data_IF_044356992181
#
_entry.id   IF_044356992181
#
_cell.length_a   1.000
_cell.length_b   1.000
_cell.length_c   1.000
_cell.angle_alpha   90.00
_cell.angle_beta   90.00
_cell.angle_gamma   90.00
#
_symmetry.space_group_name_H-M   'P 1'
#
loop_
_entity.id
_entity.type
_entity.pdbx_description
1 polymer ?
#
# COMPACT_ATOMS: atom_id res chain seq x y z
N UNK A 1 3.06 3.68 29.66
CA UNK A 1 3.10 4.44 29.63
C UNK A 1 4.43 5.61 28.61
N UNK A 2 5.02 5.24 28.45
CA UNK A 2 6.61 5.35 27.47
C UNK A 2 5.81 5.00 25.85
N UNK A 3 5.32 4.19 25.69
CA UNK A 3 4.93 4.10 24.57
C UNK A 3 3.89 4.71 23.66
N UNK A 4 2.65 5.10 24.47
CA UNK A 4 1.82 6.20 24.47
C UNK A 4 2.51 7.12 23.70
N UNK A 5 3.35 7.67 24.78
CA UNK A 5 3.88 9.19 24.62
C UNK A 5 5.20 9.34 23.40
N UNK A 6 5.12 8.15 23.01
CA UNK A 6 6.28 7.96 21.88
C UNK A 6 5.47 7.99 20.47
N UNK A 7 3.82 7.41 20.27
CA UNK A 7 3.48 7.64 19.21
C UNK A 7 2.54 9.24 19.09
N UNK A 8 2.25 9.22 20.03
CA UNK A 8 1.49 10.85 20.66
C UNK A 8 2.95 12.20 19.69
N UNK A 9 3.78 11.85 20.62
CA UNK A 9 4.81 12.91 19.92
C UNK A 9 5.62 12.93 18.37
N UNK A 10 5.65 11.54 17.86
CA UNK A 10 6.21 10.97 16.67
C UNK A 10 4.88 11.34 15.44
N UNK A 11 3.46 11.26 16.23
CA UNK A 11 2.52 11.06 15.16
C UNK A 11 1.88 9.00 15.08
N UNK A 12 1.17 8.51 14.43
CA UNK A 12 0.62 7.94 14.44
C UNK A 12 0.63 6.93 13.11
N UNK A 13 1.47 6.18 12.70
CA UNK A 13 2.00 5.91 10.64
C UNK A 13 0.81 5.20 10.48
N UNK A 14 0.37 4.15 11.14
CA UNK A 14 -0.92 3.98 10.96
C UNK A 14 -2.11 4.84 10.87
N UNK A 15 -2.69 5.86 11.13
CA UNK A 15 -3.37 6.83 11.33
C UNK A 15 -2.88 7.90 11.57
N UNK A 16 -2.54 8.69 10.38
CA UNK A 16 -1.67 10.29 10.56
C UNK A 16 -3.00 11.37 11.02
N UNK A 17 -2.20 12.13 11.64
CA UNK A 17 -3.54 13.40 12.18
C UNK A 17 -3.43 14.41 12.37
N UNK A 18 -3.87 15.70 11.56
CA UNK A 18 -3.25 17.03 12.16
C UNK A 18 -1.65 17.22 11.23
N UNK A 19 -1.24 18.65 11.74
CA UNK A 19 0.00 18.93 11.54
C UNK A 19 0.91 18.43 11.37
N UNK A 20 1.05 17.22 12.25
CA UNK A 20 1.79 16.07 12.44
C UNK A 20 1.95 15.11 12.06
N UNK A 21 0.97 14.79 11.41
CA UNK A 21 0.07 13.49 9.99
C UNK A 21 0.61 13.49 8.92
N UNK A 22 0.71 15.12 8.67
CA UNK A 22 1.30 15.89 7.23
C UNK A 22 2.53 15.70 6.99
N UNK A 23 3.08 16.04 7.83
CA UNK A 23 4.65 15.84 8.21
C UNK A 23 5.25 14.83 8.48
N UNK A 24 4.49 13.65 8.88
CA UNK A 24 4.92 12.68 8.50
C UNK A 24 5.02 12.02 7.02
N UNK A 25 3.46 12.04 6.79
CA UNK A 25 2.95 11.77 5.24
C UNK A 25 4.51 12.28 3.84
N UNK A 26 4.60 13.26 4.70
CA UNK A 26 5.74 13.75 3.66
C UNK A 26 6.84 12.96 3.44
N UNK A 27 7.65 12.91 4.94
CA UNK A 27 8.96 12.19 5.04
C UNK A 27 8.68 10.78 4.91
N UNK A 28 7.70 10.19 4.69
CA UNK A 28 7.05 8.56 3.90
C UNK A 28 7.57 8.69 2.66
N UNK A 29 6.60 9.78 1.97
CA UNK A 29 6.86 10.06 0.44
C UNK A 29 8.26 9.66 -0.28
N UNK A 30 8.91 10.21 1.13
CA UNK A 30 10.49 10.31 0.70
C UNK A 30 11.31 9.04 0.48
N UNK A 31 11.35 8.60 1.60
CA UNK A 31 11.77 7.47 2.26
C UNK A 31 11.34 6.21 1.47
N UNK A 32 10.28 5.88 1.23
CA UNK A 32 9.69 5.03 0.45
C UNK A 32 9.89 5.02 -0.78
N UNK A 33 10.26 6.64 -1.86
CA UNK A 33 10.72 6.79 -2.92
C UNK A 33 11.28 5.44 -3.65
N UNK A 34 12.22 5.00 -3.91
CA UNK A 34 13.17 4.21 -3.99
C UNK A 34 12.65 2.97 -3.95
N UNK A 35 12.01 2.12 -2.78
CA UNK A 35 11.27 1.15 -2.88
C UNK A 35 10.00 0.91 -3.73
N UNK A 36 8.91 2.19 -3.72
CA UNK A 36 7.99 1.85 -4.48
C UNK A 36 8.61 2.48 -6.21
N UNK A 37 9.23 2.31 -6.66
CA UNK A 37 9.85 2.69 -7.92
C UNK A 37 10.28 1.02 -8.14
N UNK A 38 10.97 0.73 -7.57
CA UNK A 38 11.57 -0.65 -7.52
C UNK A 38 9.78 -1.75 -7.38
N UNK A 39 9.53 -1.80 -6.76
CA UNK A 39 8.21 -2.48 -6.58
C UNK A 39 7.02 -2.11 -7.79
N UNK A 40 7.14 -0.87 -8.46
CA UNK A 40 5.69 -0.54 -9.48
C UNK A 40 6.78 -1.47 -10.74
N UNK A 41 8.01 -1.65 -10.55
CA UNK A 41 8.63 -2.03 -12.35
C UNK A 41 7.99 -3.87 -12.17
N UNK A 42 8.26 -4.01 -11.42
CA UNK A 42 7.21 -5.75 -11.87
C UNK A 42 5.65 -5.37 -12.49
N UNK A 43 5.05 -4.42 -12.71
CA UNK A 43 3.69 -4.31 -13.29
C UNK A 43 4.37 -3.70 -14.88
N UNK A 44 3.58 -4.54 -16.22
CA UNK A 44 4.00 -4.36 -17.07
C UNK A 44 2.55 -3.17 -17.43
N UNK A 45 2.75 -2.22 -18.20
CA UNK A 45 1.96 -0.85 -17.81
C UNK A 45 1.30 -1.11 -19.41
N UNK A 46 0.38 -1.02 -19.59
CA UNK A 46 -0.52 -0.71 -21.16
C UNK A 46 -1.05 0.97 -21.19
N UNK A 47 -1.28 1.31 -19.83
CA UNK A 47 -1.52 2.91 -19.64
C UNK A 47 -3.05 2.94 -19.66
N UNK A 48 -3.96 1.66 -19.93
CA UNK A 48 -5.66 2.27 -20.00
C UNK A 48 -5.81 1.46 -18.86
N UNK A 49 -5.03 0.93 -17.70
CA UNK A 49 -5.47 0.48 -16.86
C UNK A 49 -6.70 1.08 -15.72
N UNK A 50 -7.46 0.45 -15.06
CA UNK A 50 -8.09 1.07 -13.96
C UNK A 50 -7.27 0.65 -12.80
N UNK A 51 -6.65 1.66 -12.12
CA UNK A 51 -5.30 0.69 -10.85
C UNK A 51 -5.90 2.02 -9.81
N UNK A 52 -5.70 0.56 -8.48
CA UNK A 52 -6.17 1.02 -6.98
C UNK A 52 -5.11 1.22 -6.26
N UNK A 53 -4.68 2.28 -5.14
CA UNK A 53 -3.69 1.96 -4.54
C UNK A 53 -4.60 1.88 -3.18
N UNK A 54 -4.10 0.93 -2.39
CA UNK A 54 -4.87 0.81 -0.73
C UNK A 54 -3.83 1.28 0.02
N UNK A 55 -4.33 1.98 0.76
CA UNK A 55 -3.32 2.58 2.49
C UNK A 55 -2.59 4.12 1.10
N UNK A 56 -3.10 4.22 0.68
CA UNK A 56 -2.48 5.52 -0.54
C UNK A 56 -1.91 6.79 0.73
N UNK A 57 -1.86 6.97 1.58
CA UNK A 57 -1.63 7.42 2.42
C UNK A 57 -1.29 9.09 2.07
N UNK A 58 -0.17 9.83 1.73
CA UNK A 58 -0.31 11.00 1.31
C UNK A 58 -0.57 11.59 0.06
N UNK A 59 -0.60 10.73 -1.13
CA UNK A 59 -0.64 9.93 -2.54
C UNK A 59 0.79 9.79 -3.04
N UNK A 60 1.82 9.68 -2.84
CA UNK A 60 2.78 10.27 -3.89
C UNK A 60 3.37 9.09 -4.60
N UNK A 61 2.47 7.60 -4.36
CA UNK A 61 2.53 6.53 -4.86
C UNK A 61 1.75 6.92 -6.39
N UNK A 62 0.25 7.27 -6.00
CA UNK A 62 -0.15 7.68 -7.18
C UNK A 62 0.22 8.89 -8.30
N UNK A 63 0.71 9.71 -7.87
CA UNK A 63 1.77 10.65 -8.02
C UNK A 63 2.48 9.96 -9.79
N UNK A 64 3.30 9.22 -8.85
CA UNK A 64 4.24 8.08 -9.82
C UNK A 64 3.27 7.26 -11.09
N UNK A 65 2.47 6.76 -10.74
CA UNK A 65 1.57 6.10 -11.40
C UNK A 65 0.92 6.64 -12.66
N UNK A 66 0.82 7.85 -12.35
CA UNK A 66 -0.37 8.45 -13.06
C UNK A 66 0.38 9.06 -14.38
N UNK A 67 2.12 9.04 -14.58
CA UNK A 67 3.31 9.16 -15.53
C UNK A 67 3.11 7.42 -16.55
N UNK A 68 2.30 6.80 -15.98
CA UNK A 68 2.46 5.62 -16.78
C UNK A 68 0.74 5.48 -17.37
N UNK A 69 -0.23 6.03 -16.82
CA UNK A 69 -2.00 5.89 -17.47
C UNK A 69 -2.04 6.95 -17.96
N UNK A 70 -2.02 6.99 -19.18
CA UNK A 70 -2.81 7.55 -20.20
C UNK A 70 -4.37 7.77 -20.65
N UNK A 71 -5.09 6.59 -20.42
CA UNK A 71 -6.69 6.52 -21.28
C UNK A 71 -7.12 5.93 -19.80
N UNK A 72 -6.46 5.49 -19.14
CA UNK A 72 -6.91 4.44 -17.63
C UNK A 72 -6.95 5.77 -16.43
N UNK A 73 -7.70 4.90 -15.21
CA UNK A 73 -7.90 5.62 -14.46
C UNK A 73 -7.50 5.44 -13.22
N UNK A 74 -7.15 6.33 -12.27
CA UNK A 74 -6.26 6.30 -10.76
C UNK A 74 -7.06 5.99 -9.77
N UNK A 75 -7.30 5.59 -8.85
CA UNK A 75 -8.21 5.34 -7.66
C UNK A 75 -7.07 5.02 -6.32
N UNK A 76 -7.39 5.75 -5.19
CA UNK A 76 -6.35 6.02 -4.20
C UNK A 76 -7.68 5.66 -3.05
N UNK A 77 -7.29 4.82 -2.33
CA UNK A 77 -7.97 4.99 -1.03
C UNK A 77 -7.33 4.87 0.21
N UNK A 78 -7.68 5.23 1.40
CA UNK A 78 -7.33 5.71 2.85
C UNK A 78 -8.32 5.63 3.76
N UNK A 79 -8.21 5.22 5.12
CA UNK A 79 -8.95 5.28 6.35
C UNK A 79 -8.72 6.27 6.56
N UNK A 80 -7.64 7.12 6.73
CA UNK A 80 -7.29 8.14 7.49
C UNK A 80 -7.89 9.41 6.79
N UNK A 81 -9.07 10.47 7.40
CA UNK A 81 -8.77 11.74 6.72
C UNK A 81 -7.98 12.35 6.15
N UNK A 82 -6.75 12.49 7.15
CA UNK A 82 -5.91 13.45 7.16
C UNK A 82 -4.98 12.91 5.86
N UNK A 83 -4.58 11.18 5.61
CA UNK A 83 -3.92 10.90 4.58
C UNK A 83 -4.60 11.42 2.84
N UNK A 84 -6.13 11.41 2.98
CA UNK A 84 -7.08 11.41 2.29
C UNK A 84 -6.84 12.51 1.41
N UNK A 85 -7.17 13.57 2.69
CA UNK A 85 -7.11 15.19 1.89
C UNK A 85 -5.58 15.44 1.57
N UNK A 86 -4.65 14.94 2.29
CA UNK A 86 -2.81 15.10 1.69
C UNK A 86 -3.23 14.39 0.32
N UNK A 87 -3.42 13.34 0.16
CA UNK A 87 -3.59 12.85 -1.34
C UNK A 87 -4.02 13.77 -2.23
N UNK A 88 -5.30 14.45 -1.67
CA UNK A 88 -5.97 14.84 -2.41
C UNK A 88 -5.36 16.32 -3.08
N UNK A 89 -4.80 16.64 -2.06
CA UNK A 89 -3.57 18.20 -2.19
C UNK A 89 -2.70 17.43 -3.09
N UNK A 90 -2.03 16.67 -3.28
CA UNK A 90 -0.77 16.19 -3.81
C UNK A 90 -1.07 15.67 -5.13
N UNK A 91 -2.53 15.41 -5.99
CA UNK A 91 -2.27 15.16 -6.95
C UNK A 91 -3.81 16.09 -8.22
N UNK A 92 -4.40 16.78 -6.86
CA UNK A 92 -4.90 17.96 -7.53
C UNK A 92 -4.87 17.98 -8.87
N UNK A 93 -4.05 18.26 -9.76
CA UNK A 93 -3.89 18.29 -11.35
C UNK A 93 -4.57 17.23 -12.10
N UNK A 94 -4.36 15.86 -11.34
CA UNK A 94 -5.03 14.60 -12.01
C UNK A 94 -6.28 14.63 -11.77
N UNK A 95 -6.81 14.89 -10.49
CA UNK A 95 -8.49 14.99 -10.30
C UNK A 95 -9.07 16.03 -10.93
N UNK A 96 -8.16 17.20 -11.05
CA UNK A 96 -9.20 18.20 -11.74
C UNK A 96 -9.52 17.91 -13.30
N UNK A 97 -8.22 17.11 -14.19
CA UNK A 97 -8.26 16.19 -15.05
C UNK A 97 -9.28 15.28 -15.20
N UNK A 98 -9.55 14.26 -14.41
CA UNK A 98 -10.62 13.45 -14.11
C UNK A 98 -9.95 12.35 -14.28
N UNK A 99 -8.53 12.33 -14.26
CA UNK A 99 -7.90 11.15 -14.39
C UNK A 99 -7.73 10.07 -13.40
N UNK A 100 -8.13 10.33 -11.89
CA UNK A 100 -7.76 10.29 -10.67
C UNK A 100 -9.14 10.28 -9.37
N UNK A 101 -9.32 9.60 -8.53
CA UNK A 101 -10.28 10.03 -7.19
C UNK A 101 -9.58 9.16 -6.45
N UNK A 102 -10.00 9.66 -5.33
CA UNK A 102 -9.24 9.61 -3.54
C UNK A 102 -10.60 9.45 -2.77
N UNK A 103 -10.81 8.17 -2.34
CA UNK A 103 -11.72 7.83 -1.30
C UNK A 103 -11.36 7.70 -0.12
N UNK A 104 -12.29 7.88 1.13
CA UNK A 104 -11.87 7.53 2.53
C UNK A 104 -12.64 6.06 2.24
N UNK A 105 -11.61 5.23 3.02
CA UNK A 105 -12.26 3.27 2.83
C UNK A 105 -11.20 3.14 3.83
N UNK A 106 -11.53 1.97 4.36
CA UNK A 106 -11.11 0.62 4.75
C UNK A 106 -10.98 -0.79 3.51
N UNK A 107 -9.85 -1.14 4.13
CA UNK A 107 -9.69 -2.65 3.10
C UNK A 107 -10.07 -3.63 3.63
N UNK A 108 -10.91 -3.46 4.89
CA UNK A 108 -12.08 -4.34 5.47
C UNK A 108 -13.45 -4.65 4.56
N UNK A 109 -13.48 -3.34 3.59
CA UNK A 109 -14.97 -3.45 2.67
C UNK A 109 -14.65 -1.88 2.20
N UNK A 110 -13.84 -2.59 1.16
CA UNK A 110 -13.77 -1.42 -0.27
C UNK A 110 -14.64 -0.96 -0.66
N UNK A 111 -14.81 0.36 -1.16
CA UNK A 111 -16.24 1.20 -1.27
C UNK A 111 -15.97 0.81 -3.37
N UNK A 112 -15.87 -0.81 -3.77
CA UNK A 112 -15.88 -1.00 -5.00
C UNK A 112 -16.49 -2.01 -5.72
N UNK A 113 -17.54 -1.93 -6.56
CA UNK A 113 -17.48 -3.38 -6.95
C UNK A 113 -16.81 -4.75 -7.24
N UNK A 114 -17.16 -6.10 -7.96
CA UNK A 114 -16.33 -6.51 -7.90
C UNK A 114 -15.41 -6.82 -9.34
N UNK A 115 -14.41 -7.24 -9.56
CA UNK A 115 -13.95 -6.88 -10.93
C UNK A 115 -13.85 -5.43 -10.99
N UNK A 116 -13.11 -4.74 -10.06
CA UNK A 116 -13.46 -3.11 -10.57
C UNK A 116 -11.72 -2.53 -11.44
N UNK A 117 -10.95 -3.37 -11.06
CA UNK A 117 -9.01 -2.88 -11.43
C UNK A 117 -8.56 -3.89 -11.59
N UNK A 118 -7.91 -3.06 -12.57
CA UNK A 118 -6.45 -4.38 -13.68
C UNK A 118 -5.57 -4.49 -12.79
N UNK A 119 -4.92 -4.09 -12.41
CA UNK A 119 -3.77 -3.51 -10.88
C UNK A 119 -4.82 -3.00 -9.78
N UNK A 120 -3.64 -3.06 -8.54
CA UNK A 120 -3.81 -2.91 -7.57
C UNK A 120 -2.41 -2.74 -6.64
N UNK A 121 -2.27 -1.72 -5.73
CA UNK A 121 -0.92 -1.93 -5.35
C UNK A 121 -1.16 -1.53 -3.58
N UNK A 122 -0.46 -1.61 -2.98
CA UNK A 122 -0.46 -1.29 -1.58
C UNK A 122 1.11 -0.83 -1.39
N UNK A 123 1.68 0.15 -0.86
CA UNK A 123 2.90 0.49 -0.27
C UNK A 123 3.18 0.89 1.03
N UNK A 124 4.15 0.14 1.84
CA UNK A 124 4.26 -0.20 3.31
C UNK A 124 2.53 0.39 4.22
N UNK A 125 1.42 -0.01 3.87
CA UNK A 125 0.73 -0.27 4.62
C UNK A 125 0.46 -1.54 4.78
N UNK A 126 0.36 -2.42 4.30
CA UNK A 126 -0.38 -3.65 4.54
C UNK A 126 -0.46 -4.32 6.16
N UNK A 127 0.95 -4.33 6.51
CA UNK A 127 1.30 -4.75 8.38
C UNK A 127 0.60 -3.84 8.98
N UNK A 128 -0.45 -3.08 8.54
CA UNK A 128 -1.11 -2.35 9.42
C UNK A 128 -2.98 -2.95 9.40
N UNK A 129 -2.79 -3.48 8.42
CA UNK A 129 -4.45 -4.18 8.11
C UNK A 129 -4.95 -4.41 9.57
N UNK A 130 -6.58 -4.96 9.91
CA UNK A 130 -7.08 -5.40 10.71
C UNK A 130 -6.83 -6.83 10.78
N UNK A 131 -7.07 -7.79 9.52
CA UNK A 131 -6.85 -9.09 8.99
C UNK A 131 -6.40 -9.84 8.17
N UNK A 132 -5.19 -9.58 8.13
CA UNK A 132 -4.44 -9.10 6.46
C UNK A 132 -5.04 -10.43 5.84
N UNK A 133 -5.07 -11.59 6.28
CA UNK A 133 -5.62 -13.05 5.58
C UNK A 133 -6.93 -12.69 5.12
N UNK A 134 -7.71 -12.11 5.62
CA UNK A 134 -8.77 -12.03 5.38
C UNK A 134 -9.25 -10.48 4.51
N UNK A 135 -8.54 -9.76 4.32
CA UNK A 135 -8.33 -8.43 3.49
C UNK A 135 -7.85 -8.88 2.49
N UNK A 136 -7.42 -10.11 2.14
CA UNK A 136 -6.56 -9.81 0.75
C UNK A 136 -7.61 -10.38 -0.11
N UNK A 137 -9.06 -11.45 0.70
CA UNK A 137 -9.81 -11.91 -0.20
C UNK A 137 -10.52 -10.97 -0.81
N UNK A 138 -10.58 -9.56 0.19
CA UNK A 138 -11.30 -8.14 -0.31
C UNK A 138 -10.56 -7.28 -1.46
N UNK A 139 -9.27 -7.35 -1.40
CA UNK A 139 -8.58 -6.93 -2.59
C UNK A 139 -8.63 -7.93 -3.90
N UNK A 140 -8.77 -9.04 -3.46
CA UNK A 140 -8.81 -9.91 -4.32
C UNK A 140 -10.34 -9.61 -5.56
N UNK A 141 -11.50 -9.71 -4.28
CA UNK A 141 -12.96 -9.36 -4.79
C UNK A 141 -12.83 -8.07 -5.76
N UNK A 142 -12.22 -6.93 -6.18
CA UNK A 142 -12.37 -6.04 -6.65
C UNK A 142 -11.21 -6.20 -7.54
N UNK A 143 -10.26 -6.98 -7.61
CA UNK A 143 -9.31 -7.06 -8.64
C UNK A 143 -10.16 -7.87 -10.14
N UNK A 144 -9.98 -7.40 -11.27
CA UNK A 144 -10.40 -8.02 -12.48
C UNK A 144 -9.09 -9.24 -12.26
N UNK A 145 -9.93 -10.58 -13.23
CA UNK A 145 -9.77 -11.78 -13.26
C UNK A 145 -8.90 -11.88 -14.52
N UNK A 146 -7.39 -12.15 -13.89
CA UNK A 146 -6.36 -11.77 -14.73
C UNK A 146 -6.16 -10.64 -14.21
N UNK A 147 -5.95 -9.47 -13.52
CA UNK A 147 -5.51 -8.50 -12.91
C UNK A 147 -4.20 -9.03 -12.04
N UNK A 148 -3.28 -8.06 -11.62
CA UNK A 148 -2.04 -7.47 -10.63
C UNK A 148 -2.22 -7.04 -9.68
N UNK A 149 -1.88 -7.76 -8.31
CA UNK A 149 -2.11 -7.23 -7.27
C UNK A 149 -0.50 -6.96 -6.69
N UNK A 150 0.30 -5.99 -6.51
CA UNK A 150 1.78 -6.12 -5.79
C UNK A 150 1.94 -5.62 -4.41
N UNK A 151 1.97 -6.42 -3.47
CA UNK A 151 2.38 -5.56 -1.68
C UNK A 151 3.78 -5.55 -1.78
N UNK A 152 4.26 -4.73 -1.40
CA UNK A 152 5.63 -3.53 -1.28
C UNK A 152 5.47 -3.62 0.02
N UNK A 153 6.65 -3.78 0.55
CA UNK A 153 7.60 -3.38 1.97
C UNK A 153 8.78 -3.88 1.84
N UNK A 154 9.01 -2.71 3.19
CA UNK A 154 10.39 -2.80 3.86
C UNK A 154 10.53 -3.85 5.00
N UNK A 155 9.44 -4.04 5.89
CA UNK A 155 9.12 -4.89 6.76
C UNK A 155 8.92 -6.58 6.65
N UNK A 156 9.18 -7.32 6.56
CA UNK A 156 8.96 -8.84 6.71
C UNK A 156 9.55 -9.27 7.37
N UNK A 157 8.81 -10.76 7.96
CA UNK A 157 10.18 -11.33 8.82
C UNK A 157 11.42 -12.07 8.33
N UNK A 158 12.85 -11.35 8.26
CA UNK A 158 13.75 -12.00 7.93
C UNK A 158 15.18 -11.83 9.18
N UNK A 159 16.32 -12.81 8.52
CA UNK A 159 17.56 -12.47 9.89
C UNK A 159 18.21 -11.17 9.83
N UNK A 160 17.85 -10.44 8.49
CA UNK A 160 18.51 -8.98 8.66
C UNK A 160 17.77 -7.91 9.62
N UNK A 161 16.70 -7.95 10.06
CA UNK A 161 16.02 -6.65 10.82
C UNK A 161 16.93 -5.82 11.48
N UNK A 162 16.89 -5.16 11.69
CA UNK A 162 17.57 -4.05 12.99
C UNK A 162 16.62 -3.86 14.12
N UNK A 163 17.15 -3.58 15.01
CA UNK A 163 16.68 -3.95 16.66
C UNK A 163 15.70 -2.53 16.71
N UNK A 164 16.07 -1.49 15.84
CA UNK A 164 14.70 -0.48 15.75
C UNK A 164 13.75 -1.17 15.28
N UNK A 165 13.37 -2.01 14.23
CA UNK A 165 12.73 -2.30 13.29
C UNK A 165 11.82 -3.40 13.92
N UNK A 166 12.64 -4.04 14.74
CA UNK A 166 12.45 -5.23 15.78
C UNK A 166 11.40 -4.53 16.53
N UNK A 167 11.66 -2.91 17.36
CA UNK A 167 11.02 -2.85 18.65
C UNK A 167 9.81 -2.16 17.62
N UNK A 168 9.78 -1.25 16.40
CA UNK A 168 9.05 -0.44 15.83
C UNK A 168 7.74 -1.64 15.82
N UNK A 169 8.26 -3.24 14.98
CA UNK A 169 6.94 -4.11 14.94
C UNK A 169 6.19 -4.66 15.97
N UNK A 170 6.81 -4.59 17.49
CA UNK A 170 6.48 -4.89 18.76
C UNK A 170 5.44 -3.73 19.19
N UNK A 171 5.76 -2.37 18.71
CA UNK A 171 5.26 -1.13 19.37
C UNK A 171 4.45 -0.87 18.95
N UNK A 172 3.79 -1.13 17.42
CA UNK A 172 2.99 -1.25 16.83
C UNK A 172 2.15 -2.39 16.24
N UNK A 173 2.22 -3.48 16.50
CA UNK A 173 2.08 -4.97 16.43
C UNK A 173 1.51 -5.05 15.17
N UNK A 174 3.38 -4.78 14.67
CA UNK A 174 2.73 -4.89 12.47
C UNK A 174 2.55 -6.35 12.70
N UNK A 175 1.90 -6.79 11.61
CA UNK A 175 1.73 -8.21 10.82
C UNK A 175 3.38 -7.98 9.92
N UNK A 176 4.02 -9.07 10.84
CA UNK A 176 5.45 -9.35 9.98
C UNK A 176 5.47 -10.76 9.79
N UNK A 177 5.25 -11.34 8.71
CA UNK A 177 5.20 -12.48 7.88
C UNK A 177 6.54 -13.12 7.26
N UNK A 178 6.66 -14.13 6.85
CA UNK A 178 7.89 -14.79 6.35
C UNK A 178 7.78 -14.55 4.78
N UNK A 179 8.61 -14.46 3.67
CA UNK A 179 8.33 -14.96 2.30
C UNK A 179 7.52 -15.69 2.25
N UNK A 180 7.39 -17.30 2.76
CA UNK A 180 6.53 -18.40 2.60
C UNK A 180 5.33 -17.96 3.19
N UNK A 181 5.07 -17.11 3.79
CA UNK A 181 4.19 -16.88 4.78
C UNK A 181 3.04 -16.29 4.38
N UNK A 182 3.90 -15.41 3.41
CA UNK A 182 3.14 -14.32 2.33
C UNK A 182 2.55 -15.21 0.92
N UNK A 183 3.35 -16.01 0.67
CA UNK A 183 2.57 -16.90 -0.45
C UNK A 183 1.92 -18.08 -0.40
N UNK A 184 1.53 -18.18 0.99
CA UNK A 184 0.48 -18.88 1.63
C UNK A 184 -0.34 -18.32 1.99
N UNK A 185 -0.55 -16.62 2.41
CA UNK A 185 -2.04 -16.77 2.57
C UNK A 185 -2.45 -15.81 0.96
N UNK A 186 -1.70 -15.58 0.13
CA UNK A 186 -2.24 -15.34 -1.41
C UNK A 186 -2.76 -16.29 -1.90
N UNK A 187 -2.19 -17.45 -1.74
CA UNK A 187 -3.05 -18.42 -2.36
C UNK A 187 -4.40 -18.91 -1.15
N UNK A 188 -4.16 -19.05 -0.17
CA UNK A 188 -5.04 -19.03 0.50
C UNK A 188 -6.55 -18.09 0.49
N UNK A 189 -6.16 -16.77 0.05
CA UNK A 189 -6.81 -15.87 -0.60
C UNK A 189 -7.38 -16.32 -1.79
N UNK A 190 -7.12 -17.04 -2.40
CA UNK A 190 -7.50 -17.20 -4.52
C UNK A 190 -6.61 -16.77 -4.92
N UNK A 191 -5.69 -16.05 -4.98
CA UNK A 191 -4.38 -15.80 -5.86
C UNK A 191 -4.28 -17.00 -6.97
N UNK A 192 -4.02 -16.91 -8.35
CA UNK A 192 -3.71 -17.99 -9.12
C UNK A 192 -2.27 -18.41 -9.20
N UNK A 193 -1.70 -17.15 -9.23
CA UNK A 193 -0.04 -17.23 -9.06
C UNK A 193 0.53 -16.27 -8.07
N UNK A 194 1.59 -16.39 -7.36
CA UNK A 194 1.88 -15.87 -6.30
C UNK A 194 3.67 -16.10 -6.98
N UNK A 195 4.13 -14.42 -6.79
CA UNK A 195 5.61 -14.63 -6.66
C UNK A 195 6.21 -13.58 -5.91
N UNK A 196 7.42 -13.71 -4.90
CA UNK A 196 8.01 -13.59 -3.96
C UNK A 196 8.90 -12.64 -4.45
N UNK A 197 9.24 -11.20 -4.58
CA UNK A 197 10.03 -10.59 -4.98
C UNK A 197 11.11 -10.71 -3.84
N UNK A 198 12.42 -10.30 -3.56
CA UNK A 198 13.32 -9.77 -2.72
C UNK A 198 14.49 -8.96 -3.21
N UNK A 199 15.00 -8.49 -2.50
CA UNK A 199 15.94 -7.18 -2.65
C UNK A 199 16.81 -7.68 -1.73
N UNK A 200 17.59 -8.01 -1.26
CA UNK A 200 18.62 -7.81 -0.54
C UNK A 200 19.36 -7.03 0.32
N UNK A 201 19.92 -6.08 -0.82
CA UNK A 201 20.81 -5.13 -0.20
C UNK A 201 19.77 -4.03 0.49
N UNK A 202 18.98 -3.85 0.61
CA UNK A 202 18.00 -2.83 1.10
C UNK A 202 16.95 -3.53 2.05
N UNK A 203 16.67 -5.01 2.13
CA UNK A 203 15.62 -5.49 2.68
C UNK A 203 14.33 -5.91 2.10
N UNK A 204 14.05 -5.48 0.88
CA UNK A 204 12.78 -4.89 0.16
C UNK A 204 11.91 -6.63 -0.14
N UNK A 205 10.77 -6.55 0.03
CA UNK A 205 9.72 -7.34 -0.85
C UNK A 205 8.59 -6.88 -1.17
N UNK A 206 8.80 -7.37 -2.34
CA UNK A 206 7.43 -7.10 -3.39
C UNK A 206 6.79 -8.82 -3.89
N UNK A 207 5.16 -8.75 -3.32
CA UNK A 207 4.40 -9.72 -3.62
C UNK A 207 3.83 -9.48 -4.70
N UNK A 208 3.56 -10.00 -5.64
CA UNK A 208 2.85 -10.52 -6.51
C UNK A 208 1.83 -11.36 -6.46
N UNK A 209 0.98 -11.06 -6.85
CA UNK A 209 -0.73 -11.94 -6.85
C UNK A 209 -1.56 -11.55 -7.83
N UNK A 210 -1.80 -12.62 -8.87
CA UNK A 210 -2.62 -12.85 -9.93
C UNK A 210 -4.00 -13.10 -9.65
N UNK A 211 -5.34 -12.69 -10.16
CA UNK A 211 -6.24 -13.15 -9.75
C UNK A 211 -6.74 -13.84 -11.20
#
# INVERSE_FOLDING_TARGET
>A
MIQQKKITNAGNPAKPTGEAGEKMLARMNESHAALTAWGLSFFHWQGDEEVLDIGCGGGANLHRMSGHIKNGHLTGVDYAKTSVETSRQTNAADIAAGKMDIHEGSVEALPFDDDSFDKITTVESFYFWPNPPENLKEVRRVLRKGGTFLLIAEIYDHPGLSEEVQENIKNYRLYNPTPETFETIFRAAGFSAVTVHIEDEHGWICVEGVK
#
